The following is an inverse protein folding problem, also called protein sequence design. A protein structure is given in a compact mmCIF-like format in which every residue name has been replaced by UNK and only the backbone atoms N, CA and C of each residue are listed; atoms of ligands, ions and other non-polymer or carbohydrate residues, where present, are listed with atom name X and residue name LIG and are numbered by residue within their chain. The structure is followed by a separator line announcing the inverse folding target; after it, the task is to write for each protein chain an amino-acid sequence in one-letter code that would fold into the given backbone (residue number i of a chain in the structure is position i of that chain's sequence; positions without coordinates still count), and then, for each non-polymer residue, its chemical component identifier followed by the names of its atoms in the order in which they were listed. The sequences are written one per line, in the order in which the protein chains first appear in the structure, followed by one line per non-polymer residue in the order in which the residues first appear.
data_IF_900467228368
#
_entry.id   IF_900467228368
#
_cell.length_a   1.000
_cell.length_b   1.000
_cell.length_c   1.000
_cell.angle_alpha   90.00
_cell.angle_beta   90.00
_cell.angle_gamma   90.00
#
_symmetry.space_group_name_H-M   'P 1'
#
loop_
_entity.id
_entity.type
_entity.pdbx_description
1 polymer ?
#
# COMPACT_ATOMS: atom_id res chain seq x y z
N UNK A 1 -25.90 -4.69 3.41
CA UNK A 1 -24.60 -4.61 3.36
C UNK A 1 -24.17 -3.82 5.12
N UNK A 2 -22.77 -4.48 5.00
CA UNK A 2 -21.85 -3.80 6.10
C UNK A 2 -21.48 -2.27 5.72
N UNK A 3 -21.64 -1.68 6.56
CA UNK A 3 -21.34 -0.15 6.58
C UNK A 3 -20.49 0.34 6.25
N UNK A 4 -19.58 -0.56 6.90
CA UNK A 4 -18.04 -0.84 6.49
C UNK A 4 -17.50 -1.03 5.39
N UNK A 5 -17.63 -2.21 4.73
CA UNK A 5 -17.55 -2.08 3.00
C UNK A 5 -17.86 -0.77 2.26
N UNK A 6 -19.17 -0.43 2.54
CA UNK A 6 -19.78 0.86 2.41
C UNK A 6 -18.55 1.98 1.80
N UNK A 7 -17.69 2.53 3.06
CA UNK A 7 -16.89 3.38 3.10
C UNK A 7 -16.13 2.70 2.54
N UNK A 8 -15.30 1.51 2.60
CA UNK A 8 -14.37 1.13 2.10
C UNK A 8 -14.39 1.13 0.34
N UNK A 9 -15.40 1.09 -0.07
CA UNK A 9 -15.96 1.68 -1.71
C UNK A 9 -15.40 3.18 -1.70
N UNK A 10 -15.72 3.99 -1.20
CA UNK A 10 -15.66 5.53 -1.40
C UNK A 10 -14.33 5.44 -1.00
N UNK A 11 -13.47 5.03 -0.49
CA UNK A 11 -12.12 5.02 -0.67
C UNK A 11 -11.16 4.48 -1.75
N UNK A 12 -12.10 2.82 -2.20
CA UNK A 12 -11.64 2.89 -3.00
C UNK A 12 -12.06 3.14 -4.94
N UNK A 13 -12.77 4.00 -4.91
CA UNK A 13 -13.37 4.88 -5.75
C UNK A 13 -12.45 6.46 -5.85
N UNK A 14 -12.07 6.78 -4.75
CA UNK A 14 -11.00 8.13 -4.36
C UNK A 14 -9.69 6.88 -5.20
N UNK A 15 -9.13 6.00 -4.66
CA UNK A 15 -8.13 5.57 -5.37
C UNK A 15 -7.95 5.25 -7.05
N UNK A 16 -9.10 4.92 -7.44
CA UNK A 16 -9.28 4.72 -8.29
C UNK A 16 -9.32 6.25 -9.35
N UNK A 17 -9.67 7.32 -8.79
CA UNK A 17 -9.62 8.99 -9.39
C UNK A 17 -8.06 9.31 -9.36
N UNK A 18 -7.66 9.17 -8.27
CA UNK A 18 -6.16 9.18 -8.30
C UNK A 18 -5.28 8.90 -9.33
N UNK A 19 -5.07 7.85 -9.55
CA UNK A 19 -4.44 6.72 -10.43
C UNK A 19 -4.65 6.64 -11.96
N UNK A 20 -6.31 6.96 -11.77
CA UNK A 20 -6.69 6.86 -13.22
C UNK A 20 -6.56 5.49 -13.68
N UNK A 21 -7.13 4.55 -12.60
CA UNK A 21 -7.11 3.15 -12.75
C UNK A 21 -8.50 2.52 -13.17
N UNK A 22 -9.32 1.76 -14.07
CA UNK A 22 -10.60 1.54 -14.25
C UNK A 22 -11.10 0.58 -13.45
N UNK A 23 -12.01 0.90 -13.37
CA UNK A 23 -13.10 0.00 -12.39
C UNK A 23 -12.98 -1.50 -12.13
N UNK A 24 -12.94 -2.07 -11.47
CA UNK A 24 -12.40 -3.68 -11.43
C UNK A 24 -11.05 -3.73 -10.86
N UNK A 25 -10.30 -2.80 -10.85
CA UNK A 25 -8.74 -3.01 -10.75
C UNK A 25 -8.48 -3.48 -9.11
N UNK A 26 -8.11 -4.89 -8.90
CA UNK A 26 -7.68 -5.07 -7.54
C UNK A 26 -6.96 -4.10 -6.41
N UNK A 27 -8.34 -4.02 -5.99
CA UNK A 27 -7.93 -3.40 -4.72
C UNK A 27 -7.03 -3.25 -3.90
N UNK A 28 -5.88 -4.29 -3.55
CA UNK A 28 -4.79 -4.26 -3.12
C UNK A 28 -3.48 -3.71 -3.70
N UNK A 29 -3.38 -4.10 -4.76
CA UNK A 29 -2.28 -3.80 -5.66
C UNK A 29 -2.69 -2.25 -5.53
N UNK A 30 -4.18 -1.83 -6.26
CA UNK A 30 -4.48 -0.21 -6.20
C UNK A 30 -3.98 0.65 -4.64
N UNK A 31 -4.05 0.35 -3.73
CA UNK A 31 -3.91 0.88 -2.04
C UNK A 31 -2.16 0.46 -1.66
N UNK A 32 -1.69 -0.48 -2.40
CA UNK A 32 -0.16 -0.43 -2.22
C UNK A 32 0.46 0.18 -3.63
N UNK A 33 0.42 0.25 -4.30
CA UNK A 33 0.82 1.62 -5.55
C UNK A 33 0.73 2.90 -4.92
N UNK A 34 -0.54 3.26 -4.34
CA UNK A 34 -0.70 4.37 -3.12
C UNK A 34 -0.21 4.88 -2.29
N UNK A 35 0.51 3.45 -1.84
CA UNK A 35 0.85 3.54 -0.16
C UNK A 35 -0.07 3.98 0.59
N UNK A 36 -1.38 3.55 0.62
CA UNK A 36 -2.95 3.49 1.49
C UNK A 36 -2.81 1.97 2.19
N UNK A 37 -3.51 2.10 3.47
CA UNK A 37 -3.59 1.26 4.32
C UNK A 37 -5.04 1.33 3.85
N UNK A 38 -5.49 -0.17 3.97
CA UNK A 38 -6.84 -0.51 3.88
C UNK A 38 -7.57 0.61 4.94
N UNK A 39 -9.28 0.62 5.53
CA UNK A 39 -10.13 1.32 6.48
C UNK A 39 -9.78 0.02 7.53
N UNK A 40 -9.78 -1.05 7.15
CA UNK A 40 -9.85 -2.10 8.19
C UNK A 40 -8.26 -2.34 8.95
N UNK A 41 -7.14 -2.01 7.92
CA UNK A 41 -6.14 -2.05 8.53
C UNK A 41 -6.27 -0.85 9.60
N UNK A 42 -6.02 0.49 9.13
CA UNK A 42 -6.41 1.99 9.51
C UNK A 42 -7.03 1.87 11.20
N UNK A 43 -8.02 1.14 10.98
CA UNK A 43 -8.85 1.15 12.24
C UNK A 43 -8.14 -0.36 13.39
N UNK A 44 -7.79 -0.72 12.88
CA UNK A 44 -6.62 -2.11 13.80
C UNK A 44 -5.66 -1.23 14.37
N UNK A 45 -5.04 -0.62 13.57
CA UNK A 45 -3.75 0.36 13.99
C UNK A 45 -4.20 1.22 15.10
N UNK A 46 -5.16 1.55 14.88
CA UNK A 46 -5.92 2.89 15.27
C UNK A 46 -6.10 2.30 17.37
N UNK A 47 -6.52 1.52 17.14
CA UNK A 47 -7.24 0.52 17.93
C UNK A 47 -5.64 0.00 19.06
N UNK A 48 -4.53 -0.71 18.60
CA UNK A 48 -3.91 -0.82 18.80
C UNK A 48 -3.00 0.48 19.67
N UNK A 49 -2.96 1.15 19.13
CA UNK A 49 -2.49 2.71 19.81
C UNK A 49 -3.22 2.87 20.86
N UNK A 50 -4.48 3.43 21.05
CA UNK A 50 -5.07 3.86 21.66
C UNK A 50 -5.42 2.60 22.88
N UNK A 51 -5.32 1.19 22.96
CA UNK A 51 -5.01 0.66 24.15
C UNK A 51 -3.65 0.61 24.70
N UNK A 52 -2.91 1.15 23.80
CA UNK A 52 -1.25 1.47 24.51
C UNK A 52 -1.73 2.59 25.44
N UNK A 53 -2.12 3.19 25.01
CA UNK A 53 -2.53 4.82 26.03
C UNK A 53 -3.28 4.43 26.93
N UNK A 54 -4.34 3.47 26.90
CA UNK A 54 -4.86 2.87 28.19
C UNK A 54 -3.86 2.70 28.91
N UNK A 55 -3.44 1.47 28.70
CA UNK A 55 -2.44 0.34 29.43
C UNK A 55 -0.99 1.88 29.82
N UNK A 56 -0.77 2.42 29.41
CA UNK A 56 0.11 3.72 29.80
C UNK A 56 -0.44 4.73 30.72
N UNK A 57 -1.30 4.61 31.08
CA UNK A 57 -2.05 5.41 32.01
C UNK A 57 -2.18 7.09 31.17
N UNK A 58 -2.28 6.84 29.64
CA UNK A 58 -1.80 8.26 29.08
C UNK A 58 -3.67 8.40 28.65
N UNK A 59 -4.67 7.97 29.28
CA UNK A 59 -5.83 8.23 29.15
C UNK A 59 -6.68 8.53 30.45
N UNK A 60 -8.23 8.57 30.70
CA UNK A 60 -9.15 8.93 31.94
C UNK A 60 -9.21 7.49 32.64
N UNK A 61 -8.91 7.57 33.78
CA UNK A 61 -9.27 6.22 34.77
C UNK A 61 -10.31 5.05 34.54
N UNK A 62 -11.45 5.57 34.06
CA UNK A 62 -12.74 5.11 33.56
C UNK A 62 -12.70 4.11 32.57
N UNK A 63 -11.52 4.46 31.39
CA UNK A 63 -11.30 3.50 30.35
C UNK A 63 -9.79 2.28 30.60
N UNK A 64 -9.41 2.86 31.42
CA UNK A 64 -8.01 1.56 32.40
C UNK A 64 -8.70 0.56 33.07
N UNK A 65 -10.68 1.02 33.80
CA UNK A 65 -11.27 0.09 34.56
C UNK A 65 -11.53 -0.51 33.44
N UNK A 66 -12.14 -0.67 32.49
CA UNK A 66 -12.90 -1.65 31.64
C UNK A 66 -11.81 -2.21 30.79
N UNK A 67 -10.55 -2.28 31.12
CA UNK A 67 -9.70 -3.45 30.71
C UNK A 67 -9.85 -5.03 31.21
N UNK A 68 -9.96 -6.11 30.69
CA UNK A 68 -9.95 -7.29 31.25
C UNK A 68 -8.83 -7.09 32.00
N UNK A 69 -9.06 -9.04 33.17
CA UNK A 69 -7.93 -8.69 33.24
C UNK A 69 -6.61 -9.56 32.77
N UNK A 70 -5.43 -9.52 33.36
CA UNK A 70 -4.35 -9.80 32.64
C UNK A 70 -4.39 -11.35 32.28
N UNK A 71 -3.92 -11.43 31.51
CA UNK A 71 -4.12 -13.64 31.24
C UNK A 71 -3.11 -14.41 32.08
N UNK A 72 -4.06 -15.34 32.43
CA UNK A 72 -3.27 -16.29 33.39
C UNK A 72 -1.89 -16.22 33.06
N UNK A 73 -0.81 -16.81 33.99
CA UNK A 73 0.45 -16.90 33.97
C UNK A 73 1.56 -16.33 33.61
N UNK A 74 0.97 -15.08 33.11
CA UNK A 74 2.22 -13.68 32.26
C UNK A 74 2.27 -12.41 33.80
N UNK A 75 3.47 -12.59 33.64
CA UNK A 75 4.14 -11.63 34.68
C UNK A 75 5.32 -10.91 34.28
N UNK A 76 5.58 -11.71 32.57
CA UNK A 76 6.48 -10.56 32.35
C UNK A 76 5.66 -9.25 31.19
N UNK A 77 6.24 -7.89 30.90
CA UNK A 77 6.26 -7.20 30.15
C UNK A 77 6.51 -7.22 28.60
N UNK A 78 6.04 -7.39 27.60
CA UNK A 78 4.48 -6.73 27.63
C UNK A 78 3.51 -7.80 28.36
N UNK A 79 2.32 -7.14 28.68
CA UNK A 79 0.93 -7.18 29.15
C UNK A 79 0.12 -7.94 28.38
N UNK A 80 -0.55 -9.07 28.20
CA UNK A 80 -1.44 -9.15 27.00
C UNK A 80 -2.51 -9.97 28.15
N UNK A 81 -4.01 -9.73 27.83
CA UNK A 81 -5.30 -9.63 28.50
C UNK A 81 -5.63 -10.38 28.31
N UNK A 82 -7.00 -10.73 29.30
CA UNK A 82 -8.32 -12.23 28.83
C UNK A 82 -8.84 -11.30 28.00
N UNK A 83 -9.25 -12.41 26.54
CA UNK A 83 -10.48 -12.14 25.85
C UNK A 83 -12.08 -11.72 26.90
N UNK A 84 -12.81 -11.20 26.39
CA UNK A 84 -13.91 -10.89 27.17
C UNK A 84 -14.88 -11.75 26.17
N UNK A 85 -15.28 -12.63 27.16
CA UNK A 85 -16.82 -13.33 26.86
C UNK A 85 -17.66 -12.59 26.68
N UNK A 86 -18.46 -12.66 25.19
CA UNK A 86 -19.25 -11.97 24.71
C UNK A 86 -20.82 -12.61 24.21
N UNK A 87 -21.89 -12.72 25.12
CA UNK A 87 -23.00 -13.59 23.66
C UNK A 87 -23.44 -12.39 22.71
N UNK A 88 -23.14 -11.55 22.25
CA UNK A 88 -23.53 -10.26 21.03
C UNK A 88 -22.47 -10.34 20.08
N UNK A 89 -22.83 -10.21 19.10
CA UNK A 89 -21.98 -9.51 18.09
C UNK A 89 -21.76 -8.45 17.59
N UNK A 90 -22.65 -7.76 18.56
CA UNK A 90 -22.79 -6.07 18.87
C UNK A 90 -21.26 -5.72 19.96
N UNK A 91 -21.62 -6.61 20.81
CA UNK A 91 -20.34 -6.15 21.74
C UNK A 91 -19.40 -7.10 21.15
N UNK A 92 -18.78 -8.43 20.44
CA UNK A 92 -17.45 -8.35 19.85
C UNK A 92 -17.22 -7.45 19.14
N UNK A 93 -17.83 -6.91 18.23
CA UNK A 93 -17.56 -5.47 17.37
C UNK A 93 -17.14 -4.07 18.35
N UNK A 94 -17.50 -4.13 19.26
CA UNK A 94 -17.05 -3.09 20.12
C UNK A 94 -15.58 -2.51 20.34
N UNK A 95 -15.48 -1.59 20.77
CA UNK A 95 -13.74 -0.95 20.70
C UNK A 95 -13.20 -2.09 21.85
N UNK A 96 -13.73 -2.79 23.23
CA UNK A 96 -12.95 -3.05 23.36
C UNK A 96 -12.17 -4.78 23.92
N UNK A 97 -13.32 -5.67 23.32
CA UNK A 97 -13.02 -7.01 22.50
C UNK A 97 -12.31 -7.10 21.51
N UNK A 98 -12.37 -6.06 20.51
CA UNK A 98 -11.73 -6.04 19.22
C UNK A 98 -10.41 -5.27 19.53
N UNK A 99 -10.56 -4.43 20.54
CA UNK A 99 -8.80 -3.69 20.97
C UNK A 99 -7.87 -4.85 21.35
N UNK A 100 -8.76 -5.76 22.70
CA UNK A 100 -7.72 -6.38 23.33
C UNK A 100 -7.38 -7.87 22.34
N UNK A 101 -8.35 -8.00 21.54
CA UNK A 101 -8.03 -9.20 20.56
C UNK A 101 -6.86 -8.71 19.57
N UNK A 102 -6.69 -7.63 18.74
CA UNK A 102 -5.80 -6.97 17.97
C UNK A 102 -4.52 -7.04 19.18
N UNK A 103 -4.59 -5.98 19.67
CA UNK A 103 -3.40 -6.33 20.73
C UNK A 103 -2.46 -7.45 21.22
N UNK A 104 -3.38 -8.16 22.33
CA UNK A 104 -3.07 -9.85 22.19
C UNK A 104 -2.17 -10.06 20.90
N UNK A 105 -2.17 -9.87 19.83
CA UNK A 105 -2.12 -10.49 18.79
C UNK A 105 -0.83 -9.58 18.27
N UNK A 106 -0.34 -8.13 18.55
CA UNK A 106 0.64 -7.49 18.34
C UNK A 106 1.93 -7.43 19.57
N UNK A 107 1.38 -7.37 20.03
CA UNK A 107 1.91 -6.87 21.69
C UNK A 107 3.40 -7.87 22.20
N UNK A 108 2.86 -9.45 21.62
CA UNK A 108 3.90 -10.24 22.36
C UNK A 108 4.52 -9.77 21.04
N UNK A 109 5.19 -9.64 19.76
CA UNK A 109 6.07 -9.41 19.15
C UNK A 109 7.03 -8.23 19.60
N UNK A 110 6.67 -7.80 20.62
CA UNK A 110 7.93 -6.79 21.25
C UNK A 110 8.59 -7.62 22.32
N UNK A 111 10.02 -7.58 22.28
CA UNK A 111 10.46 -8.27 23.90
C UNK A 111 10.32 -7.47 24.99
N UNK A 112 9.73 -5.79 25.25
CA UNK A 112 9.37 -4.97 26.05
C UNK A 112 8.09 -4.41 25.94
N UNK A 113 7.60 -3.42 26.86
CA UNK A 113 6.45 -2.54 26.50
C UNK A 113 7.38 -1.49 25.49
N UNK A 114 7.06 -1.51 23.95
CA UNK A 114 7.35 -0.82 23.26
C UNK A 114 6.63 1.11 23.69
N UNK A 115 7.77 1.76 23.09
CA UNK A 115 7.17 3.46 23.27
C UNK A 115 6.38 3.82 22.33
N UNK A 116 5.20 4.40 22.47
CA UNK A 116 4.25 5.01 21.43
C UNK A 116 4.95 5.18 20.21
N UNK A 117 6.05 6.04 19.83
CA UNK A 117 6.69 6.15 18.56
C UNK A 117 7.24 4.98 18.05
N UNK A 118 7.66 4.27 18.87
CA UNK A 118 8.18 2.83 18.00
C UNK A 118 6.96 1.93 17.84
N UNK A 119 5.83 1.99 19.03
CA UNK A 119 4.54 0.76 17.99
C UNK A 119 4.20 1.30 17.08
N UNK A 120 3.71 2.25 16.61
CA UNK A 120 3.38 4.03 15.33
C UNK A 120 3.91 3.33 14.12
N UNK A 121 5.45 3.15 14.74
CA UNK A 121 6.51 3.28 13.22
C UNK A 121 6.40 1.56 12.93
N UNK A 122 6.12 0.36 13.98
CA UNK A 122 6.17 -0.70 13.50
C UNK A 122 4.52 -1.31 13.01
N UNK A 123 3.62 -0.18 13.18
CA UNK A 123 2.42 -0.94 12.88
C UNK A 123 2.45 -0.04 11.24
N UNK A 124 2.79 0.30 11.26
CA UNK A 124 3.06 1.86 9.75
C UNK A 124 4.03 0.65 8.81
N UNK A 125 5.09 0.06 9.60
CA UNK A 125 5.60 -0.80 9.05
C UNK A 125 4.92 -2.31 8.39
N UNK A 126 4.13 -2.65 9.54
CA UNK A 126 3.06 -3.63 9.15
C UNK A 126 2.30 -3.93 8.30
N UNK A 127 1.65 -2.26 8.39
CA UNK A 127 0.66 -2.43 6.83
C UNK A 127 0.91 -2.07 5.98
N UNK A 128 1.94 -0.97 5.57
CA UNK A 128 2.20 -0.26 4.56
C UNK A 128 3.58 -0.95 4.68
N UNK A 129 4.01 -2.04 4.17
CA UNK A 129 5.35 -2.39 3.61
C UNK A 129 6.31 -1.87 2.76
N UNK A 130 5.45 -1.56 1.31
CA UNK A 130 5.96 -0.58 0.65
C UNK A 130 5.61 0.15 0.30
N UNK A 131 5.56 1.75 1.11
CA UNK A 131 4.98 3.09 0.84
C UNK A 131 6.27 4.08 0.08
N UNK A 132 6.33 3.71 -0.82
CA UNK A 132 6.81 4.68 -2.17
C UNK A 132 6.04 5.92 -2.20
N UNK A 133 6.34 6.60 -0.95
CA UNK A 133 6.15 8.32 -1.47
C UNK A 133 6.46 8.89 -2.98
N UNK A 134 4.99 8.57 -3.91
CA UNK A 134 5.27 9.06 -5.14
C UNK A 134 4.73 10.65 -5.00
N UNK A 135 4.21 11.13 -4.18
CA UNK A 135 3.36 12.41 -4.17
C UNK A 135 3.96 13.54 -3.78
N UNK A 136 5.13 13.19 -4.31
CA UNK A 136 5.96 14.49 -4.13
C UNK A 136 6.99 15.24 -5.33
N UNK A 137 5.78 14.63 -7.08
CA UNK A 137 6.24 14.85 -7.94
C UNK A 137 5.04 15.66 -8.15
N UNK A 138 5.39 16.79 -8.35
CA UNK A 138 4.94 18.32 -9.21
C UNK A 138 4.06 18.09 -10.49
N UNK A 139 4.30 16.69 -10.99
CA UNK A 139 3.26 16.53 -12.21
C UNK A 139 2.14 15.31 -12.53
N UNK A 140 0.74 15.85 -11.78
CA UNK A 140 -0.34 15.06 -11.49
C UNK A 140 -0.34 14.39 -12.64
N UNK A 141 -0.20 14.54 -14.24
CA UNK A 141 -0.83 13.75 -14.98
C UNK A 141 0.41 13.12 -15.33
N UNK A 142 1.76 13.27 -15.50
CA UNK A 142 2.91 11.51 -15.43
C UNK A 142 2.76 10.94 -14.46
N UNK A 143 2.48 11.61 -13.30
CA UNK A 143 2.27 10.25 -12.09
C UNK A 143 0.87 9.81 -12.38
N UNK A 144 -0.06 10.05 -12.62
CA UNK A 144 -1.01 9.28 -12.69
C UNK A 144 -0.69 8.23 -14.56
N UNK A 145 0.01 8.56 -15.16
CA UNK A 145 0.38 7.81 -16.41
C UNK A 145 1.49 6.66 -16.12
N UNK A 146 2.30 6.95 -14.72
CA UNK A 146 2.89 6.00 -14.40
C UNK A 146 2.84 4.78 -13.29
N UNK A 147 1.22 5.47 -12.62
CA UNK A 147 0.25 5.04 -12.25
C UNK A 147 -0.29 3.43 -13.26
N UNK A 148 -0.76 3.74 -13.94
CA UNK A 148 -1.77 3.39 -15.34
C UNK A 148 -0.37 2.28 -16.08
N UNK A 149 0.96 2.48 -16.45
CA UNK A 149 1.71 1.52 -16.55
C UNK A 149 2.20 1.19 -15.48
N UNK A 150 2.71 1.01 -14.19
CA UNK A 150 2.61 0.12 -13.48
C UNK A 150 1.64 -1.27 -13.30
N UNK A 151 0.20 -0.91 -13.57
CA UNK A 151 -0.69 -1.47 -12.81
C UNK A 151 -1.17 -2.06 -13.95
N UNK A 152 -0.47 -2.11 -15.44
CA UNK A 152 -0.89 -2.99 -16.04
C UNK A 152 -2.19 -1.79 -16.66
N UNK A 153 -2.38 -0.54 -16.83
CA UNK A 153 -3.55 -0.02 -17.29
C UNK A 153 -3.55 1.24 -17.89
N UNK A 154 -2.52 1.21 -18.76
CA UNK A 154 -2.60 2.10 -19.40
C UNK A 154 -2.34 1.72 -20.70
N UNK A 155 -2.97 2.98 -21.69
CA UNK A 155 -4.00 3.44 -23.11
C UNK A 155 -2.87 2.47 -24.01
N UNK A 156 -1.88 1.06 -23.55
CA UNK A 156 -0.67 0.14 -24.55
C UNK A 156 -2.09 -0.69 -24.80
N UNK A 157 -1.56 -1.02 -26.27
CA UNK A 157 -2.38 -2.14 -26.84
C UNK A 157 -2.52 -3.47 -26.36
N UNK A 158 -1.16 -3.89 -25.48
CA UNK A 158 -0.85 -5.66 -24.72
C UNK A 158 -2.21 -5.03 -23.36
N UNK A 159 -2.39 -3.88 -22.83
CA UNK A 159 -3.28 -3.53 -21.90
C UNK A 159 -4.37 -3.34 -21.95
N UNK A 160 -4.81 -3.29 -23.22
CA UNK A 160 -5.98 -2.94 -23.52
C UNK A 160 -7.03 -4.33 -24.05
N UNK A 161 -5.96 -4.86 -24.54
CA UNK A 161 -6.28 -6.21 -25.02
C UNK A 161 -6.51 -7.18 -23.82
N UNK A 162 -5.49 -7.04 -23.30
CA UNK A 162 -5.53 -8.19 -21.82
C UNK A 162 -6.80 -8.12 -20.96
N UNK A 163 -7.22 -6.31 -20.98
CA UNK A 163 -8.65 -6.11 -21.01
C UNK A 163 -9.81 -6.11 -21.18
N UNK A 164 -9.71 -6.86 -23.09
CA UNK A 164 -11.02 -7.45 -23.34
C UNK A 164 -11.96 -5.67 -24.23
N UNK A 165 -10.86 -4.96 -24.33
CA UNK A 165 -11.48 -3.43 -25.10
C UNK A 165 -12.18 -3.78 -26.47
N UNK A 166 -13.15 -3.40 -26.81
CA UNK A 166 -13.81 -4.17 -28.00
C UNK A 166 -12.95 -3.84 -29.34
N UNK A 167 -12.39 -2.46 -29.09
CA UNK A 167 -11.91 -1.94 -30.00
C UNK A 167 -10.13 -2.17 -30.33
N UNK A 168 -9.87 -2.95 -29.36
CA UNK A 168 -8.25 -3.72 -29.64
C UNK A 168 -8.21 -5.19 -29.92
N UNK A 169 -8.71 -5.48 -31.10
CA UNK A 169 -8.73 -6.65 -31.67
C UNK A 169 -7.10 -7.13 -31.74
N UNK A 170 -5.97 -6.62 -31.13
CA UNK A 170 -4.68 -6.92 -31.07
C UNK A 170 -3.76 -6.29 -30.20
N UNK A 171 -2.97 -7.12 -29.73
CA UNK A 171 -1.82 -6.22 -28.56
C UNK A 171 -0.65 -5.64 -29.56
N UNK A 172 -0.68 -6.09 -30.43
CA UNK A 172 0.61 -5.85 -31.65
C UNK A 172 0.73 -4.25 -31.79
N UNK A 173 2.02 -3.79 -31.70
CA UNK A 173 2.57 -2.07 -31.97
C UNK A 173 2.17 -1.79 -33.05
N UNK A 174 2.00 -0.74 -33.88
CA UNK A 174 1.57 -0.04 -34.63
C UNK A 174 3.09 -0.13 -35.46
N UNK A 175 4.31 -0.02 -34.72
CA UNK A 175 5.33 -0.55 -35.07
C UNK A 175 5.60 -1.79 -35.79
N UNK A 176 5.07 -2.77 -36.04
CA UNK A 176 5.26 -4.10 -36.26
C UNK A 176 6.05 -5.13 -35.79
N UNK A 177 6.85 -4.03 -34.52
CA UNK A 177 7.81 -4.84 -34.28
C UNK A 177 7.67 -5.41 -32.89
N UNK A 178 6.83 -6.52 -32.94
CA UNK A 178 6.47 -6.91 -31.53
C UNK A 178 5.05 -6.46 -30.85
N UNK A 179 4.90 -6.82 -29.71
CA UNK A 179 3.74 -6.51 -28.72
C UNK A 179 3.89 -5.07 -28.20
N UNK A 180 2.52 -4.31 -27.94
CA UNK A 180 3.01 -2.87 -27.34
C UNK A 180 2.86 -2.89 -25.92
N UNK A 181 3.76 -3.67 -25.01
CA UNK A 181 3.53 -3.82 -24.00
C UNK A 181 4.52 -2.54 -23.06
N UNK A 182 4.46 -2.74 -21.88
CA UNK A 182 5.20 -1.61 -21.13
C UNK A 182 6.87 -1.58 -21.70
N UNK A 183 7.30 -2.45 -21.71
CA UNK A 183 8.52 -2.87 -22.15
C UNK A 183 9.11 -2.32 -23.56
N UNK A 184 8.29 -3.02 -24.37
CA UNK A 184 8.39 -2.72 -25.84
C UNK A 184 8.29 -1.06 -26.05
N UNK A 185 7.13 -0.36 -25.28
CA UNK A 185 7.16 0.84 -25.41
C UNK A 185 8.48 2.03 -24.58
N UNK A 186 8.78 1.39 -23.40
CA UNK A 186 9.79 2.14 -22.80
C UNK A 186 11.66 1.79 -23.33
N UNK A 187 11.34 0.78 -23.49
CA UNK A 187 12.97 0.14 -24.24
C UNK A 187 13.22 -0.04 -25.88
N UNK A 188 12.33 -0.51 -26.35
CA UNK A 188 12.42 -1.00 -27.85
C UNK A 188 11.62 -0.20 -28.94
N UNK A 189 10.58 -0.22 -29.03
CA UNK A 189 9.51 0.51 -29.87
C UNK A 189 10.42 1.86 -30.86
N UNK A 190 10.55 1.87 -31.89
CA UNK A 190 11.55 2.82 -32.62
C UNK A 190 10.82 3.98 -32.60
N UNK A 191 9.32 4.36 -32.64
CA UNK A 191 8.67 5.32 -32.64
C UNK A 191 8.91 6.05 -31.72
N UNK A 192 9.03 5.62 -30.89
CA UNK A 192 9.87 6.28 -29.18
C UNK A 192 10.73 6.62 -29.32
N UNK A 193 12.06 6.15 -29.89
CA UNK A 193 13.04 6.14 -29.82
C UNK A 193 13.73 7.91 -29.42
N UNK A 194 13.58 8.80 -30.28
CA UNK A 194 14.08 10.21 -30.16
C UNK A 194 13.27 10.75 -28.22
N UNK A 195 12.04 10.14 -27.79
CA UNK A 195 11.67 10.36 -26.75
C UNK A 195 12.44 9.93 -25.54
N UNK A 196 13.02 8.31 -26.19
CA UNK A 196 13.62 7.17 -24.97
C UNK A 196 15.06 8.66 -24.92
N UNK A 197 15.57 8.65 -25.37
CA UNK A 197 17.09 9.34 -25.95
C UNK A 197 16.98 10.49 -25.08
N UNK A 198 15.54 11.65 -24.76
CA UNK A 198 15.80 12.39 -24.02
C UNK A 198 15.61 12.53 -22.74
N UNK A 199 14.41 11.20 -22.45
CA UNK A 199 14.07 10.57 -20.96
C UNK A 199 15.31 9.85 -20.38
N UNK A 200 15.87 9.54 -21.66
CA UNK A 200 17.57 8.78 -20.85
C UNK A 200 18.85 10.29 -20.42
N UNK A 201 18.84 10.80 -20.99
CA UNK A 201 19.39 12.07 -21.07
C UNK A 201 19.29 12.65 -19.79
N UNK A 202 18.36 13.40 -19.33
CA UNK A 202 17.38 13.39 -18.32
C UNK A 202 17.79 12.38 -16.85
N UNK A 203 17.23 11.49 -17.23
CA UNK A 203 18.01 9.99 -15.96
C UNK A 203 19.45 10.28 -15.78
N UNK A 204 19.65 10.48 -16.69
CA UNK A 204 21.61 10.30 -17.23
C UNK A 204 21.87 11.60 -15.86
N UNK A 205 21.50 12.34 -16.34
CA UNK A 205 22.09 14.11 -15.52
C UNK A 205 21.53 13.72 -14.14
N UNK A 206 20.18 13.23 -13.70
CA UNK A 206 20.44 13.39 -12.15
C UNK A 206 20.93 12.12 -11.76
N UNK A 207 20.99 11.14 -12.57
CA UNK A 207 21.88 10.13 -11.33
C UNK A 207 23.24 10.54 -11.30
N UNK A 208 24.06 11.29 -12.14
CA UNK A 208 24.87 11.32 -12.32
C UNK A 208 25.50 12.68 -11.02
N UNK A 209 23.93 13.47 -10.97
CA UNK A 209 24.03 14.31 -9.41
C UNK A 209 24.30 14.01 -8.29
N UNK A 210 23.46 12.81 -8.17
CA UNK A 210 22.90 12.05 -6.84
C UNK A 210 24.42 10.94 -6.61
N UNK A 211 25.48 10.59 -7.80
CA UNK A 211 26.41 9.52 -7.78
C UNK A 211 25.78 8.34 -7.94
N UNK A 212 24.68 8.29 -8.89
CA UNK A 212 23.75 6.61 -8.86
C UNK A 212 23.95 6.32 -10.35
N UNK A 213 25.34 6.45 -10.56
CA UNK A 213 25.51 5.95 -12.15
C UNK A 213 25.14 4.52 -12.90
N UNK A 214 24.80 3.88 -11.96
CA UNK A 214 24.71 2.43 -12.67
C UNK A 214 23.32 2.39 -12.60
N UNK A 215 22.26 2.65 -12.10
CA UNK A 215 20.90 2.53 -12.60
C UNK A 215 20.52 3.02 -13.93
N UNK A 216 21.24 2.95 -14.90
CA UNK A 216 20.63 4.31 -16.05
C UNK A 216 20.30 3.87 -17.35
N UNK A 217 20.09 1.89 -17.08
CA UNK A 217 19.71 0.96 -18.43
C UNK A 217 18.51 -0.28 -17.93
N UNK A 218 18.05 0.17 -16.56
CA UNK A 218 17.00 -1.15 -16.39
C UNK A 218 15.45 -0.62 -16.42
N UNK A 219 14.49 -0.68 -17.08
CA UNK A 219 13.33 -0.81 -17.00
C UNK A 219 12.80 -0.68 -15.76
N UNK A 220 12.58 -1.60 -14.68
CA UNK A 220 12.18 -1.49 -13.69
C UNK A 220 12.53 -0.72 -12.81
N UNK A 221 14.02 0.04 -13.02
CA UNK A 221 14.40 0.68 -11.62
C UNK A 221 13.46 2.04 -12.64
N UNK A 222 12.92 2.47 -14.05
CA UNK A 222 12.35 3.34 -14.10
C UNK A 222 10.87 3.39 -14.38
N UNK A 223 10.53 2.06 -14.25
CA UNK A 223 9.27 1.84 -13.43
C UNK A 223 9.13 2.18 -11.86
N UNK A 224 9.79 1.62 -11.16
CA UNK A 224 9.48 1.29 -9.86
C UNK A 224 10.75 1.79 -8.96
N UNK A 225 11.83 2.10 -9.12
CA UNK A 225 12.77 2.41 -8.60
C UNK A 225 13.64 1.29 -8.54
N UNK A 226 14.62 1.66 -7.38
CA UNK A 226 15.81 0.84 -7.12
C UNK A 226 15.35 -0.41 -7.06
N UNK A 227 14.67 -0.31 -6.02
CA UNK A 227 14.25 -1.20 -4.92
C UNK A 227 12.62 -2.16 -6.44
N UNK A 228 13.35 -2.41 -7.62
CA UNK A 228 12.24 -3.72 -8.09
C UNK A 228 12.19 -4.75 -7.42
N UNK A 229 10.26 -4.59 -7.01
CA UNK A 229 9.90 -5.57 -6.39
C UNK A 229 10.16 -6.99 -8.02
N UNK A 230 11.22 -7.71 -7.96
CA UNK A 230 10.59 -8.87 -8.54
C UNK A 230 9.82 -10.16 -7.58
N UNK A 231 8.43 -9.54 -7.89
CA UNK A 231 7.40 -10.29 -7.52
C UNK A 231 7.47 -12.15 -8.30
N UNK A 232 8.19 -12.84 -7.45
CA UNK A 232 8.03 -14.22 -7.88
C UNK A 232 6.43 -14.58 -7.82
N UNK A 233 6.33 -15.15 -8.74
CA UNK A 233 4.87 -15.43 -9.47
C UNK A 233 4.55 -16.20 -8.33
#
# INVERSE_FOLDING_TARGET
TNAMEEIEKVQYKAALAVTGAWQGTNRSKLYEELGWESLSDRRMSRRVLMMHKIVNNCTPNYLRNKLPPVARGQVADPVTFRQYHSRTGRFVKSFFPGATKVWNTFIPLFPSMPTFETLRKQLISFFRPNGKSIFNIHDPLGTRYLFQLRLGLSPLQSHKHNHHFVNTPSNACICNNGIEDTYHFLSICPLHAAHRATLAAKVVRILTQNNQNQLCNNVDVDLYGHHSLKDDD
#
